data_IF_493076778183
#
_entry.id   IF_493076778183
#
_cell.length_a   1.000
_cell.length_b   1.000
_cell.length_c   1.000
_cell.angle_alpha   90.00
_cell.angle_beta   90.00
_cell.angle_gamma   90.00
#
_symmetry.space_group_name_H-M   'P 1'
#
loop_
_entity.id
_entity.type
_entity.pdbx_description
1 polymer ?
#
# COMPACT_ATOMS: atom_id res chain seq x y z
N UNK A 1 -21.25 -7.93 -14.95
CA UNK A 1 -20.99 -7.58 -14.01
C UNK A 1 -19.64 -7.22 -14.44
N UNK A 2 -19.39 -5.86 -13.98
CA UNK A 2 -18.17 -5.15 -14.67
C UNK A 2 -17.37 -5.62 -13.31
N UNK A 3 -16.03 -6.37 -13.45
CA UNK A 3 -15.12 -6.01 -12.39
C UNK A 3 -14.08 -4.96 -12.48
N UNK A 4 -14.51 -4.54 -10.93
CA UNK A 4 -13.70 -3.06 -10.91
C UNK A 4 -12.27 -3.65 -10.38
N UNK A 5 -10.85 -3.41 -11.20
CA UNK A 5 -9.81 -3.53 -10.93
C UNK A 5 -9.07 -2.44 -10.26
N UNK A 6 -8.45 -2.35 -9.16
CA UNK A 6 -8.28 -1.07 -8.15
C UNK A 6 -6.18 -1.57 -8.23
N UNK A 7 -5.41 -1.22 -8.18
CA UNK A 7 -3.96 -0.91 -7.43
C UNK A 7 -4.03 -0.92 -6.31
N UNK A 8 -3.41 -1.13 -4.99
CA UNK A 8 -3.33 -0.64 -3.86
C UNK A 8 -1.82 -0.64 -3.60
N UNK A 9 -1.65 0.55 -2.77
CA UNK A 9 -0.65 0.64 -2.16
C UNK A 9 -0.74 0.68 -1.05
N UNK A 10 -0.11 -0.44 -0.15
CA UNK A 10 -0.32 -0.47 1.80
C UNK A 10 1.29 -0.31 1.77
N UNK A 11 1.19 0.53 3.42
CA UNK A 11 2.18 1.12 3.93
C UNK A 11 2.58 0.01 5.11
N UNK A 12 3.71 -0.74 5.68
CA UNK A 12 3.14 -1.46 7.09
C UNK A 12 4.07 -0.75 7.89
N UNK A 13 3.42 -0.44 9.49
CA UNK A 13 3.91 0.56 10.54
C UNK A 13 5.44 0.06 10.98
N UNK A 14 5.35 -1.75 10.77
CA UNK A 14 6.91 -2.12 11.40
C UNK A 14 7.15 -2.67 10.55
N UNK A 15 8.86 -3.02 9.94
CA UNK A 15 9.36 -4.30 9.44
C UNK A 15 8.75 -5.51 10.14
N UNK A 16 8.34 -6.38 9.25
CA UNK A 16 7.88 -7.44 10.00
C UNK A 16 8.81 -8.42 11.03
N UNK A 17 8.22 -8.03 12.35
CA UNK A 17 8.77 -8.83 13.30
C UNK A 17 8.37 -10.50 13.06
N UNK A 18 9.05 -11.24 13.11
CA UNK A 18 9.13 -12.23 13.27
C UNK A 18 8.16 -13.37 14.11
N UNK A 19 7.94 -12.54 15.35
CA UNK A 19 6.61 -12.58 16.36
C UNK A 19 5.68 -12.50 16.13
N UNK A 20 4.56 -13.87 15.90
CA UNK A 20 3.61 -13.62 15.22
C UNK A 20 2.19 -13.69 16.22
N UNK A 21 2.57 -12.31 17.13
CA UNK A 21 1.18 -11.36 17.82
C UNK A 21 1.11 -10.30 18.13
N UNK A 22 1.36 -9.54 17.20
CA UNK A 22 1.06 -8.07 17.05
C UNK A 22 0.20 -8.12 15.72
N UNK A 23 -1.12 -7.10 15.48
CA UNK A 23 -1.93 -6.92 14.50
C UNK A 23 -0.94 -5.92 13.52
N UNK A 24 -1.03 -6.09 12.19
CA UNK A 24 -0.06 -5.79 11.22
C UNK A 24 -0.70 -4.29 11.22
N UNK A 25 -0.25 -3.39 12.00
CA UNK A 25 -1.09 -1.82 11.29
C UNK A 25 -0.73 -1.88 10.18
N UNK A 26 -1.30 -1.25 9.05
CA UNK A 26 -1.02 -1.11 7.71
C UNK A 26 -2.10 0.28 7.72
N UNK A 27 -1.32 0.88 6.47
CA UNK A 27 -2.75 2.25 5.80
C UNK A 27 -2.31 1.79 4.07
N UNK A 28 -3.62 1.49 3.33
CA UNK A 28 -3.76 1.64 1.81
C UNK A 28 -4.40 2.66 1.37
N UNK A 29 -3.93 2.96 -0.03
CA UNK A 29 -4.48 3.64 -0.92
C UNK A 29 -4.45 2.62 -2.06
N UNK A 30 -5.84 3.10 -2.47
CA UNK A 30 -6.08 2.93 -3.81
C UNK A 30 -5.86 4.14 -5.53
N UNK A 31 -6.16 3.20 -6.14
CA UNK A 31 -5.80 3.69 -7.45
C UNK A 31 -6.27 2.99 -8.64
N UNK A 32 -7.17 3.70 -9.58
CA UNK A 32 -7.27 3.36 -10.89
C UNK A 32 -6.51 2.52 -11.65
N UNK A 33 -4.77 3.03 -11.73
CA UNK A 33 -3.99 2.97 -13.14
C UNK A 33 -2.69 2.21 -11.55
N UNK A 34 -2.29 1.66 -12.26
CA UNK A 34 -0.70 1.22 -12.16
C UNK A 34 0.32 1.65 -12.08
N UNK A 35 0.24 3.33 -13.00
CA UNK A 35 1.29 4.29 -13.01
C UNK A 35 0.98 4.99 -11.99
N UNK A 36 -0.39 5.16 -11.01
CA UNK A 36 -0.25 6.13 -10.55
C UNK A 36 0.39 5.56 -9.55
N UNK A 37 -0.18 4.54 -9.02
CA UNK A 37 0.08 3.60 -7.76
C UNK A 37 2.13 3.43 -7.64
N UNK A 38 2.55 3.44 -8.44
CA UNK A 38 3.78 3.55 -8.14
C UNK A 38 4.66 4.97 -8.07
N UNK A 39 3.72 5.66 -8.91
CA UNK A 39 4.34 7.35 -8.75
C UNK A 39 4.13 7.96 -7.60
N UNK A 40 3.01 6.98 -6.48
CA UNK A 40 2.69 7.66 -4.89
C UNK A 40 4.05 6.67 -4.37
N UNK A 41 3.88 5.07 -4.66
CA UNK A 41 5.08 4.65 -3.63
C UNK A 41 6.70 4.97 -3.86
N UNK A 42 7.04 6.07 -5.13
CA UNK A 42 7.84 6.08 -5.12
C UNK A 42 8.27 7.62 -4.27
N UNK A 43 6.90 8.61 -4.53
CA UNK A 43 7.19 9.61 -3.50
C UNK A 43 6.72 9.42 -2.27
N UNK A 44 6.22 8.25 -1.63
CA UNK A 44 6.21 7.53 -0.44
C UNK A 44 7.75 7.37 0.16
N UNK A 45 8.46 6.35 -0.54
CA UNK A 45 9.38 6.37 -0.27
C UNK A 45 10.60 7.64 0.17
N UNK A 46 10.69 8.45 -0.63
CA UNK A 46 11.46 9.48 -0.87
C UNK A 46 10.83 10.77 0.14
N UNK A 47 9.81 10.42 1.25
CA UNK A 47 9.51 11.40 1.64
C UNK A 47 8.58 12.29 1.64
N UNK A 48 8.16 12.56 0.10
CA UNK A 48 7.63 13.77 -0.83
C UNK A 48 6.11 13.77 -0.14
N UNK A 49 5.78 12.81 0.06
CA UNK A 49 4.28 12.90 0.35
C UNK A 49 4.29 11.96 2.24
N UNK A 50 3.34 12.76 3.09
CA UNK A 50 3.30 12.67 4.23
C UNK A 50 2.98 11.00 4.50
N UNK A 51 3.99 10.40 4.82
CA UNK A 51 3.82 8.91 5.25
C UNK A 51 3.05 8.81 6.12
N UNK A 52 2.17 7.57 6.06
CA UNK A 52 1.54 7.32 7.56
C UNK A 52 2.67 6.71 8.77
N UNK A 53 3.14 5.99 8.65
CA UNK A 53 4.63 5.32 9.68
C UNK A 53 5.57 5.47 8.64
N UNK A 54 6.84 5.49 9.63
CA UNK A 54 8.08 6.15 9.63
C UNK A 54 9.05 5.17 8.78
N UNK A 55 8.13 4.02 8.50
CA UNK A 55 8.70 2.52 7.89
C UNK A 55 8.40 2.42 6.38
N UNK A 56 9.75 2.00 5.36
CA UNK A 56 9.45 2.35 4.20
C UNK A 56 9.19 1.00 3.30
N UNK A 57 8.67 -0.06 4.26
CA UNK A 57 8.18 -1.35 3.72
C UNK A 57 6.50 -0.94 3.30
N UNK A 58 6.62 -0.99 1.93
CA UNK A 58 5.19 -0.74 0.73
C UNK A 58 5.07 -1.57 0.08
N UNK A 59 4.41 -2.30 -0.30
CA UNK A 59 3.63 -3.39 -1.33
C UNK A 59 2.51 -2.41 -2.10
N UNK A 60 2.72 -3.35 -3.45
CA UNK A 60 1.91 -2.27 -4.50
C UNK A 60 1.40 -4.06 -4.98
N UNK A 61 -0.08 -4.27 -5.35
CA UNK A 61 -0.94 -5.16 -5.28
C UNK A 61 -2.38 -4.67 -6.44
N UNK A 62 -2.51 -5.45 -7.54
CA UNK A 62 -4.23 -5.64 -7.75
C UNK A 62 -5.11 -6.09 -6.89
N UNK A 63 -5.81 -5.51 -7.01
CA UNK A 63 -6.92 -5.96 -5.80
C UNK A 63 -8.24 -5.75 -6.97
N UNK A 64 -9.23 -7.32 -7.03
CA UNK A 64 -10.37 -7.01 -8.01
C UNK A 64 -11.31 -7.11 -7.01
N UNK A 65 -12.45 -6.21 -6.93
CA UNK A 65 -13.70 -6.84 -6.25
C UNK A 65 -14.74 -7.21 -7.61
N UNK A 66 -14.92 -8.33 -7.10
CA UNK A 66 -16.30 -9.26 -7.56
C UNK A 66 -17.49 -8.89 -6.64
N UNK A 67 -18.26 -7.74 -7.95
CA UNK A 67 -19.64 -7.78 -7.11
C UNK A 67 -21.10 -8.39 -7.53
#
# INVERSE_FOLDING_TARGET
MKQKKMWVVRQYAKKFSWSGNHPVDFKEWEFESRSKAIKFEKRLQKGMISEAFKNTNIEIYERSWQS
#
